data_IF_764731703758
#
_entry.id   IF_764731703758
#
_cell.length_a   1.000
_cell.length_b   1.000
_cell.length_c   1.000
_cell.angle_alpha   90.00
_cell.angle_beta   90.00
_cell.angle_gamma   90.00
#
_symmetry.space_group_name_H-M   'P 1'
#
loop_
_entity.id
_entity.type
_entity.pdbx_description
1 polymer ?
#
# COMPACT_ATOMS: atom_id res chain seq x y z
N UNK A 1 -10.74 -21.30 -5.87
CA UNK A 1 -11.16 -19.65 -6.01
C UNK A 1 -12.66 -20.20 -6.11
N UNK A 2 -13.27 -20.99 -6.69
CA UNK A 2 -14.70 -20.97 -6.66
C UNK A 2 -15.35 -20.60 -4.59
N UNK A 3 -15.58 -19.69 -4.54
CA UNK A 3 -15.98 -18.92 -2.91
C UNK A 3 -15.08 -17.73 -2.37
N UNK A 4 -14.06 -17.88 -3.09
CA UNK A 4 -12.80 -16.82 -2.66
C UNK A 4 -13.35 -15.31 -3.40
N UNK A 5 -13.85 -14.98 -4.42
CA UNK A 5 -14.10 -14.01 -4.76
C UNK A 5 -15.51 -13.52 -4.84
N UNK A 6 -15.73 -12.63 -4.52
CA UNK A 6 -17.50 -11.93 -4.50
C UNK A 6 -17.27 -11.34 -5.86
N UNK A 7 -18.60 -11.06 -6.43
CA UNK A 7 -18.93 -10.02 -7.05
C UNK A 7 -19.76 -9.11 -6.63
N UNK A 8 -18.68 -7.72 -7.10
CA UNK A 8 -19.08 -6.23 -6.38
C UNK A 8 -20.81 -6.54 -6.50
N UNK A 9 -21.47 -6.87 -7.28
CA UNK A 9 -22.63 -6.72 -7.39
C UNK A 9 -23.30 -7.58 -6.73
N UNK A 10 -23.17 -8.55 -6.27
CA UNK A 10 -23.70 -8.97 -4.79
C UNK A 10 -23.50 -8.83 -3.52
N UNK A 11 -22.63 -7.75 -3.16
CA UNK A 11 -22.35 -6.95 -2.26
C UNK A 11 -23.75 -6.57 -1.24
N UNK A 12 -24.11 -6.56 -0.12
CA UNK A 12 -24.97 -5.97 0.00
C UNK A 12 -25.31 -4.07 -0.07
N UNK A 13 -26.06 -3.47 0.10
CA UNK A 13 -26.42 -2.33 -0.62
C UNK A 13 -26.99 -1.44 0.60
N UNK A 14 -27.22 -1.95 1.55
CA UNK A 14 -27.20 -1.18 3.09
C UNK A 14 -26.49 -0.34 3.35
N UNK A 15 -26.63 1.16 3.04
CA UNK A 15 -25.63 2.34 3.42
C UNK A 15 -25.32 2.45 5.01
N UNK A 16 -24.36 1.60 5.59
CA UNK A 16 -23.98 1.35 6.31
C UNK A 16 -23.38 2.26 7.36
N UNK A 17 -23.66 3.75 7.10
CA UNK A 17 -22.98 4.67 7.59
C UNK A 17 -22.33 4.60 9.13
N UNK A 18 -23.31 3.86 9.62
CA UNK A 18 -22.30 3.65 11.44
C UNK A 18 -21.25 3.12 11.19
N UNK A 19 -20.81 2.51 10.32
CA UNK A 19 -19.58 1.71 10.44
C UNK A 19 -18.38 2.48 9.78
N UNK A 20 -18.71 4.19 9.39
CA UNK A 20 -17.59 4.74 8.97
C UNK A 20 -16.71 5.36 10.28
N UNK A 21 -17.52 5.20 11.29
CA UNK A 21 -16.88 5.55 12.53
C UNK A 21 -15.92 4.57 13.12
N UNK A 22 -15.55 3.71 12.52
CA UNK A 22 -14.71 2.15 12.55
C UNK A 22 -13.64 1.95 11.84
N UNK A 23 -13.19 3.31 10.90
CA UNK A 23 -13.02 2.97 9.63
C UNK A 23 -11.55 4.17 9.87
N UNK A 24 -10.42 3.98 9.43
CA UNK A 24 -9.25 4.59 9.05
C UNK A 24 -9.06 4.54 7.53
N UNK A 25 -8.78 5.52 6.28
CA UNK A 25 -8.26 5.71 5.67
C UNK A 25 -6.52 5.91 5.38
N UNK A 26 -5.85 4.80 5.18
CA UNK A 26 -4.18 5.01 4.57
C UNK A 26 -3.95 5.45 3.42
N UNK A 27 -3.48 6.00 3.02
CA UNK A 27 -2.60 6.19 1.71
C UNK A 27 -1.17 6.12 1.57
N UNK A 28 -0.65 5.14 0.78
CA UNK A 28 0.97 4.90 0.51
C UNK A 28 1.23 6.51 -0.16
N UNK A 29 2.36 6.54 0.56
CA UNK A 29 3.12 8.10 0.32
C UNK A 29 4.38 7.81 0.06
N UNK A 30 5.00 6.72 -0.26
CA UNK A 30 6.64 6.50 -0.12
C UNK A 30 7.35 6.93 -1.28
N UNK A 31 6.52 7.11 -2.53
CA UNK A 31 6.68 6.67 -4.01
C UNK A 31 7.35 8.49 -4.72
N UNK A 32 8.54 8.65 -5.25
CA UNK A 32 8.64 9.77 -6.05
C UNK A 32 8.35 10.09 -7.18
N UNK A 33 7.92 11.08 -7.34
CA UNK A 33 7.77 11.42 -8.89
C UNK A 33 8.47 11.68 -10.01
N UNK A 34 9.68 10.99 -9.84
CA UNK A 34 10.67 10.68 -10.70
C UNK A 34 10.34 10.11 -11.89
N UNK A 35 10.00 9.30 -12.20
CA UNK A 35 8.89 9.26 -13.68
C UNK A 35 8.19 9.53 -14.51
N UNK A 36 7.69 10.87 -13.55
CA UNK A 36 6.97 12.11 -13.77
C UNK A 36 7.72 12.89 -14.41
N UNK A 37 8.79 12.73 -14.35
CA UNK A 37 9.56 14.40 -14.17
C UNK A 37 10.06 15.64 -12.87
N UNK A 38 9.38 15.34 -11.80
CA UNK A 38 8.87 15.87 -10.67
C UNK A 38 10.10 15.18 -9.64
N UNK A 39 10.48 16.65 -8.86
CA UNK A 39 11.80 16.33 -7.66
C UNK A 39 10.56 16.52 -6.18
N UNK A 40 10.11 15.48 -6.08
CA UNK A 40 9.26 15.33 -4.75
C UNK A 40 8.29 14.24 -4.86
N UNK A 41 7.37 13.95 -3.45
CA UNK A 41 6.33 13.20 -3.59
C UNK A 41 5.27 13.07 -4.68
N UNK A 42 4.88 11.83 -5.06
CA UNK A 42 4.02 11.81 -6.36
C UNK A 42 2.51 12.32 -6.51
N UNK A 43 2.70 12.56 -4.95
CA UNK A 43 1.08 12.91 -3.90
C UNK A 43 0.98 14.56 -4.48
N UNK A 44 2.06 15.19 -4.27
CA UNK A 44 2.22 16.74 -5.15
C UNK A 44 1.84 16.77 -6.59
N UNK A 45 1.91 16.34 -6.75
CA UNK A 45 1.65 16.34 -8.61
C UNK A 45 0.24 16.75 -9.41
N UNK A 46 0.29 18.23 -9.48
CA UNK A 46 -0.99 18.59 -9.91
C UNK A 46 -1.70 17.62 -11.09
N UNK A 47 -2.96 17.37 -10.69
CA UNK A 47 -3.80 16.89 -11.61
C UNK A 47 -4.77 17.18 -12.24
N UNK A 48 -5.37 18.00 -11.77
CA UNK A 48 -6.89 19.01 -12.54
C UNK A 48 -6.97 20.19 -11.50
N UNK A 49 -7.36 21.49 -12.30
CA UNK A 49 -7.27 22.48 -11.89
C UNK A 49 -6.53 23.19 -10.49
N UNK A 50 -5.52 22.80 -10.48
CA UNK A 50 -4.44 23.34 -9.75
C UNK A 50 -4.42 22.66 -8.17
N UNK A 51 -5.36 21.26 -8.36
CA UNK A 51 -5.05 20.29 -7.33
C UNK A 51 -4.24 19.09 -7.63
N UNK A 52 -3.58 18.69 -6.48
CA UNK A 52 -2.74 17.40 -6.44
C UNK A 52 -3.49 16.01 -6.14
N UNK A 53 -2.87 15.42 -5.90
CA UNK A 53 -3.56 13.96 -5.47
C UNK A 53 -4.07 13.94 -4.17
N UNK A 54 -2.97 14.67 -3.11
CA UNK A 54 -3.52 14.90 -1.95
C UNK A 54 -4.41 15.21 -1.67
N UNK A 55 -4.50 16.97 -2.46
CA UNK A 55 -6.11 17.53 -2.45
C UNK A 55 -7.31 17.05 -2.86
N UNK A 56 -6.80 15.95 -3.73
CA UNK A 56 -8.00 15.41 -3.97
C UNK A 56 -8.67 14.65 -3.21
N UNK A 57 -7.62 13.89 -2.54
CA UNK A 57 -8.08 12.92 -1.81
C UNK A 57 -8.45 13.45 0.01
N UNK A 58 -7.91 14.23 0.39
CA UNK A 58 -8.16 15.27 0.86
C UNK A 58 -9.60 15.75 1.23
N UNK A 59 -10.16 16.31 -0.06
CA UNK A 59 -11.41 16.86 -0.33
C UNK A 59 -12.36 15.24 -0.19
N UNK A 60 -11.95 14.34 -0.46
CA UNK A 60 -12.92 13.37 -0.77
C UNK A 60 -13.29 12.33 0.79
N UNK A 61 -12.53 13.07 1.64
CA UNK A 61 -12.31 12.39 2.96
C UNK A 61 -13.40 13.51 3.66
N UNK A 62 -12.85 15.10 3.66
CA UNK A 62 -13.84 15.92 4.11
C UNK A 62 -15.30 15.92 3.82
N UNK A 63 -15.21 15.61 2.09
CA UNK A 63 -16.95 15.70 1.76
C UNK A 63 -17.47 14.30 2.63
N UNK A 64 -16.55 13.27 2.83
CA UNK A 64 -16.77 12.36 3.53
C UNK A 64 -17.83 12.49 4.83
N UNK A 65 -16.64 12.93 5.53
CA UNK A 65 -16.92 13.46 6.96
C UNK A 65 -18.10 14.54 7.33
N UNK A 66 -18.22 15.74 6.35
CA UNK A 66 -19.17 16.64 6.02
C UNK A 66 -20.67 16.06 6.07
N UNK A 67 -20.72 15.05 4.79
CA UNK A 67 -22.12 14.51 4.54
C UNK A 67 -22.54 13.39 5.53
N UNK A 68 -21.79 12.70 6.37
CA UNK A 68 -22.14 11.37 7.23
C UNK A 68 -21.84 11.61 8.52
N UNK A 69 -21.37 13.26 9.00
CA UNK A 69 -21.06 13.78 10.13
C UNK A 69 -20.37 12.75 11.29
N UNK A 70 -19.40 12.33 10.40
CA UNK A 70 -18.31 11.39 10.95
C UNK A 70 -16.76 11.79 11.11
N UNK A 71 -15.70 11.63 11.99
CA UNK A 71 -14.75 12.14 11.07
C UNK A 71 -13.43 10.57 11.39
N UNK A 72 -13.80 10.46 10.02
CA UNK A 72 -12.89 9.33 9.58
C UNK A 72 -11.01 9.64 9.69
N UNK A 73 -10.14 9.02 9.90
CA UNK A 73 -8.67 9.30 9.95
C UNK A 73 -8.25 8.92 8.86
N UNK A 74 -7.50 10.02 8.19
CA UNK A 74 -6.35 9.98 7.39
C UNK A 74 -5.03 9.84 7.55
N UNK A 75 -4.17 9.13 7.13
CA UNK A 75 -3.29 8.35 7.62
C UNK A 75 -2.17 8.31 6.25
N UNK A 76 -1.11 9.01 6.32
CA UNK A 76 -0.27 8.84 5.35
C UNK A 76 1.10 8.10 5.82
N UNK A 77 1.11 7.12 4.32
CA UNK A 77 2.69 6.39 5.11
C UNK A 77 3.60 6.79 4.16
N UNK A 78 4.45 7.68 4.43
CA UNK A 78 5.69 8.36 3.88
C UNK A 78 7.19 7.36 3.97
N UNK A 79 7.80 8.02 3.11
CA UNK A 79 9.19 7.44 3.16
C UNK A 79 10.21 8.73 3.80
N UNK A 80 11.56 8.03 4.01
CA UNK A 80 12.48 9.24 4.43
C UNK A 80 12.81 10.34 3.02
N UNK A 81 12.23 10.10 1.60
CA UNK A 81 12.38 10.87 0.53
C UNK A 81 11.06 11.76 0.50
N UNK A 82 10.04 11.32 1.20
CA UNK A 82 8.52 12.28 1.46
C UNK A 82 8.03 12.71 2.26
N UNK A 83 8.78 12.23 3.28
CA UNK A 83 8.43 12.81 4.46
C UNK A 83 8.35 14.38 5.05
N UNK A 84 9.22 15.11 4.96
CA UNK A 84 10.07 16.59 5.29
C UNK A 84 9.11 17.44 4.32
N UNK A 85 9.05 16.75 2.49
CA UNK A 85 8.24 17.65 1.76
C UNK A 85 6.59 17.39 2.46
N UNK A 86 6.39 16.33 2.61
CA UNK A 86 4.83 16.13 3.14
C UNK A 86 4.32 16.76 4.11
N UNK A 87 5.30 17.09 5.12
CA UNK A 87 5.34 17.69 6.62
C UNK A 87 4.83 19.26 6.08
N UNK A 88 5.65 19.53 5.52
CA UNK A 88 5.47 20.91 5.16
C UNK A 88 4.21 21.61 4.47
N UNK A 89 3.63 20.38 3.61
CA UNK A 89 2.46 20.25 2.20
C UNK A 89 1.22 20.20 3.47
N UNK A 90 1.35 19.24 4.38
CA UNK A 90 -0.11 19.07 5.44
C UNK A 90 -0.17 20.35 6.06
N UNK A 91 0.55 21.06 6.30
CA UNK A 91 -0.17 22.51 7.13
C UNK A 91 -1.22 23.41 6.55
N UNK A 92 -0.89 23.42 4.68
CA UNK A 92 -1.95 23.67 4.04
C UNK A 92 -3.28 23.22 4.66
N UNK A 93 -3.74 22.33 5.30
CA UNK A 93 -5.09 21.51 5.88
C UNK A 93 -4.92 21.79 7.01
N UNK A 94 -4.19 22.40 8.01
CA UNK A 94 -4.80 22.87 9.08
C UNK A 94 -5.85 23.62 8.88
N UNK A 95 -6.98 23.61 9.64
CA UNK A 95 -8.54 24.22 10.09
C UNK A 95 -9.31 23.26 8.74
N UNK A 96 -9.04 22.31 7.96
CA UNK A 96 -10.02 21.63 7.28
C UNK A 96 -10.64 20.33 8.59
N UNK A 97 -11.73 19.52 8.23
CA UNK A 97 -12.74 19.13 8.98
C UNK A 97 -11.83 17.16 8.70
N UNK A 98 -10.35 17.54 9.06
CA UNK A 98 -9.90 16.02 8.49
C UNK A 98 -8.61 15.90 9.47
N UNK A 99 -9.12 14.79 10.45
CA UNK A 99 -7.66 14.46 11.06
C UNK A 99 -6.62 13.53 10.44
N UNK A 100 -5.57 13.97 9.93
CA UNK A 100 -4.18 13.67 9.10
C UNK A 100 -2.82 13.42 9.74
N UNK A 101 -2.79 11.79 10.36
CA UNK A 101 -1.55 11.11 10.53
C UNK A 101 -0.83 10.78 10.18
N UNK A 102 0.36 10.91 10.34
CA UNK A 102 1.87 10.67 9.32
C UNK A 102 2.67 9.89 9.95
N UNK A 103 3.42 8.69 9.11
CA UNK A 103 4.48 7.84 9.89
C UNK A 103 5.33 7.53 8.76
N UNK A 104 6.72 7.11 9.23
CA UNK A 104 7.41 7.17 7.73
C UNK A 104 7.27 5.45 7.91
N UNK A 105 7.88 4.99 6.79
CA UNK A 105 8.37 3.27 6.77
C UNK A 105 9.80 3.24 6.30
N UNK A 106 9.78 2.02 7.05
CA UNK A 106 11.39 1.56 7.22
C UNK A 106 12.37 2.03 5.97
N UNK A 107 13.79 1.96 6.69
CA UNK A 107 14.79 2.58 5.44
C UNK A 107 15.87 1.27 5.68
N UNK A 108 15.97 0.96 4.68
CA UNK A 108 17.19 -0.38 4.79
C UNK A 108 18.06 0.13 3.94
N UNK A 109 19.47 -0.79 4.10
CA UNK A 109 21.03 -0.64 3.52
C UNK A 109 20.62 -1.31 1.99
N UNK A 110 20.91 -0.87 0.92
CA UNK A 110 21.11 -1.14 -0.55
C UNK A 110 22.20 -2.34 -0.33
N UNK A 111 22.33 -3.34 -0.96
CA UNK A 111 23.46 -4.59 -1.14
C UNK A 111 24.07 -4.56 -1.80
N UNK A 112 25.33 -4.20 -2.38
CA UNK A 112 25.93 -4.66 -3.14
C UNK A 112 25.59 -5.96 -4.16
N UNK A 113 25.79 -6.08 -5.38
CA UNK A 113 25.38 -7.59 -6.26
C UNK A 113 26.39 -8.67 -6.03
N UNK A 114 27.81 -8.04 -6.11
CA UNK A 114 29.19 -9.07 -6.17
C UNK A 114 29.64 -9.60 -4.23
N UNK A 115 29.44 -8.51 -3.84
CA UNK A 115 29.74 -8.84 -2.18
C UNK A 115 28.85 -9.01 -1.28
N UNK A 116 27.59 -9.15 -1.39
CA UNK A 116 26.27 -9.05 -0.91
C UNK A 116 26.62 -7.90 0.36
N UNK A 117 27.36 -7.21 0.48
CA UNK A 117 27.67 -6.07 1.94
C UNK A 117 26.83 -5.03 1.46
N UNK A 118 26.40 -4.38 3.20
CA UNK A 118 25.56 -3.09 2.42
C UNK A 118 26.51 -1.99 1.65
N UNK A 119 26.03 -1.39 1.13
CA UNK A 119 26.47 -0.20 0.48
C UNK A 119 26.71 1.00 1.59
N UNK A 120 25.43 1.35 2.69
CA UNK A 120 25.92 2.10 3.77
C UNK A 120 27.17 1.70 4.27
N UNK A 121 28.20 1.98 4.94
CA UNK A 121 29.22 2.18 5.73
C UNK A 121 28.98 2.81 6.63
N UNK A 122 27.92 3.64 6.90
CA UNK A 122 27.54 4.57 8.57
C UNK A 122 25.85 4.44 8.40
N UNK A 123 25.40 5.31 9.75
CA UNK A 123 23.94 5.23 9.22
C UNK A 123 23.75 6.96 8.55
N UNK A 124 24.51 7.74 8.33
CA UNK A 124 24.65 8.97 7.92
C UNK A 124 25.45 9.23 6.43
N UNK A 125 25.24 7.69 5.88
CA UNK A 125 25.76 7.33 4.60
C UNK A 125 24.59 8.10 3.76
N UNK A 126 25.18 8.14 2.33
CA UNK A 126 24.34 9.40 1.38
C UNK A 126 22.95 8.41 1.20
N UNK A 127 22.04 9.22 1.38
CA UNK A 127 20.40 8.75 1.18
C UNK A 127 19.89 8.15 -0.06
N UNK A 128 21.00 8.03 -0.95
CA UNK A 128 20.73 7.05 -2.85
C UNK A 128 21.49 5.76 -1.77
N UNK A 129 22.06 5.57 -0.47
CA UNK A 129 22.65 4.05 -0.93
C UNK A 129 21.56 3.56 0.50
N UNK A 130 20.51 3.95 0.78
CA UNK A 130 19.67 3.36 1.27
C UNK A 130 18.14 3.25 0.03
N UNK A 131 17.25 2.75 0.70
CA UNK A 131 15.82 2.10 -0.20
C UNK A 131 14.91 2.04 1.46
N UNK A 132 13.66 2.46 0.47
CA UNK A 132 12.14 2.05 1.13
C UNK A 132 12.13 0.53 0.81
N UNK A 133 11.55 -0.32 1.98
CA UNK A 133 10.75 -1.45 1.92
C UNK A 133 10.30 -1.76 0.88
N UNK A 134 9.59 -1.31 0.21
CA UNK A 134 8.16 -1.13 -0.24
C UNK A 134 7.15 -1.17 0.92
N UNK A 135 6.08 -0.93 -0.07
CA UNK A 135 4.49 -1.14 0.51
C UNK A 135 4.23 -2.50 1.77
N UNK A 136 4.88 -3.64 1.10
CA UNK A 136 4.74 -4.52 2.26
C UNK A 136 5.09 -4.18 3.70
N UNK A 137 6.40 -3.06 3.72
CA UNK A 137 6.52 -2.36 5.19
C UNK A 137 5.68 -2.24 6.26
N UNK A 138 4.33 -1.69 5.16
CA UNK A 138 3.26 -1.06 6.23
C UNK A 138 2.96 -1.80 7.42
N UNK A 139 2.62 -2.45 7.51
CA UNK A 139 2.77 -3.54 8.62
C UNK A 139 3.22 -3.47 9.89
N UNK A 140 5.19 -3.26 9.84
CA UNK A 140 5.54 -3.17 11.14
C UNK A 140 6.20 -1.63 11.07
N UNK A 141 5.75 -0.94 10.25
CA UNK A 141 6.05 0.24 10.56
C UNK A 141 4.81 0.97 10.78
N UNK A 142 3.28 0.44 10.67
CA UNK A 142 2.07 1.54 11.19
C UNK A 142 2.26 0.78 12.72
N UNK A 143 2.73 -0.38 13.55
CA UNK A 143 2.94 -0.91 14.81
C UNK A 143 4.13 -0.30 15.06
N UNK A 144 5.03 -0.29 14.63
CA UNK A 144 6.12 0.51 15.15
C UNK A 144 6.02 2.25 15.90
N UNK A 145 5.34 2.74 14.59
CA UNK A 145 4.83 3.77 14.78
C UNK A 145 3.76 4.60 16.24
N UNK A 146 3.32 3.06 16.74
CA UNK A 146 2.15 3.27 18.03
C UNK A 146 1.24 3.93 17.19
N UNK A 147 0.83 4.68 16.00
CA UNK A 147 -0.81 4.67 15.39
C UNK A 147 -1.45 3.65 15.43
N UNK A 148 -1.12 2.42 15.50
CA UNK A 148 -1.73 1.60 15.47
C UNK A 148 -2.55 1.14 16.65
N UNK A 149 -2.16 1.21 17.66
CA UNK A 149 -2.47 1.24 19.00
C UNK A 149 -3.63 2.51 19.63
N UNK A 150 -2.89 3.52 18.70
CA UNK A 150 -4.04 4.30 19.02
C UNK A 150 -5.56 4.89 18.20
N UNK A 151 -5.19 4.46 16.82
CA UNK A 151 -6.41 3.79 16.23
C UNK A 151 -7.24 2.72 16.73
N UNK A 152 -6.95 1.73 17.70
CA UNK A 152 -7.42 0.66 18.50
C UNK A 152 -8.17 1.28 19.18
N UNK A 153 -7.36 1.71 20.30
CA UNK A 153 -8.33 2.69 21.40
C UNK A 153 -9.21 3.64 20.65
N UNK A 154 -9.26 4.21 20.10
CA UNK A 154 -10.06 5.44 18.88
C UNK A 154 -11.43 4.44 19.26
N UNK A 155 -11.21 2.76 18.74
CA UNK A 155 -12.44 2.50 18.38
C UNK A 155 -12.31 1.93 17.04
N UNK A 156 -11.55 2.12 16.26
CA UNK A 156 -11.33 2.24 14.99
C UNK A 156 -10.71 0.34 14.55
N UNK A 157 -11.92 -0.12 13.82
CA UNK A 157 -11.53 -1.73 13.50
C UNK A 157 -10.87 -2.01 12.27
N UNK A 158 -11.27 -1.54 11.25
CA UNK A 158 -10.73 -1.50 9.68
C UNK A 158 -9.77 0.05 8.81
N UNK A 159 -8.64 -0.62 8.72
CA UNK A 159 -8.25 0.54 7.75
C UNK A 159 -8.05 0.20 6.34
N UNK A 160 -8.51 1.19 5.57
CA UNK A 160 -8.27 1.12 3.93
C UNK A 160 -7.71 2.06 3.21
N UNK A 161 -6.25 0.85 2.61
CA UNK A 161 -4.70 1.14 2.02
C UNK A 161 -5.38 1.08 0.32
N UNK A 162 -4.87 2.12 0.09
CA UNK A 162 -4.56 2.29 -1.04
C UNK A 162 -3.50 3.17 -1.71
N UNK A 163 -2.83 3.35 -2.93
CA UNK A 163 -2.11 4.32 -3.56
C UNK A 163 -2.69 5.77 -3.51
N UNK A 164 -1.49 7.10 -3.04
CA UNK A 164 -1.84 8.07 -3.38
C UNK A 164 -2.51 8.49 -4.55
N UNK A 165 -1.80 7.93 -5.73
CA UNK A 165 -1.91 8.28 -7.11
C UNK A 165 -3.02 7.29 -7.99
N UNK A 166 -3.75 6.66 -6.99
CA UNK A 166 -4.79 5.97 -7.60
C UNK A 166 -6.01 6.49 -7.16
N UNK A 167 -6.82 7.67 -8.12
CA UNK A 167 -7.93 8.48 -7.61
C UNK A 167 -9.53 7.82 -7.30
N UNK A 168 -9.04 6.61 -8.13
CA UNK A 168 -10.84 5.91 -8.00
C UNK A 168 -10.89 4.98 -6.48
N UNK A 169 -9.54 4.87 -5.77
CA UNK A 169 -9.82 4.31 -4.50
C UNK A 169 -10.62 5.40 -3.87
N UNK A 170 -11.63 5.10 -3.51
CA UNK A 170 -12.55 5.94 -2.87
C UNK A 170 -13.23 4.67 -1.82
N UNK A 171 -13.92 5.34 -0.50
CA UNK A 171 -14.08 4.53 0.67
C UNK A 171 -16.20 3.78 0.66
N UNK A 172 -15.62 2.81 -0.11
CA UNK A 172 -16.92 2.32 -0.23
C UNK A 172 -17.83 1.25 1.31
N UNK A 173 -18.72 1.73 1.09
CA UNK A 173 -19.59 1.22 1.84
C UNK A 173 -19.91 0.20 1.73
N UNK A 174 -20.09 -0.36 0.65
CA UNK A 174 -20.35 -1.86 0.70
C UNK A 174 -19.91 -2.85 1.05
N UNK A 175 -18.06 -2.62 0.46
CA UNK A 175 -16.89 -3.37 1.17
C UNK A 175 -17.17 -3.18 2.35
N UNK A 176 -17.28 -1.98 3.08
CA UNK A 176 -16.14 -1.82 4.57
C UNK A 176 -17.70 -2.78 5.27
N UNK A 177 -18.95 -2.50 4.63
CA UNK A 177 -20.38 -3.04 5.46
C UNK A 177 -19.58 -5.28 5.50
N UNK A 178 -19.49 -5.51 4.64
CA UNK A 178 -18.69 -6.64 3.93
C UNK A 178 -18.05 -7.27 5.31
N UNK A 179 -16.52 -6.15 5.12
CA UNK A 179 -15.39 -6.63 5.82
C UNK A 179 -16.43 -6.95 7.53
N UNK A 180 -16.89 -5.79 7.94
CA UNK A 180 -17.84 -5.84 8.91
C UNK A 180 -18.41 -7.13 9.51
N UNK A 181 -19.12 -7.37 8.76
CA UNK A 181 -20.08 -8.66 8.84
C UNK A 181 -19.84 -9.93 8.57
N UNK A 182 -18.49 -10.13 8.08
CA UNK A 182 -18.05 -11.18 7.68
C UNK A 182 -16.86 -11.56 8.99
N UNK A 183 -16.98 -10.56 9.54
CA UNK A 183 -15.34 -10.41 10.28
C UNK A 183 -13.86 -10.59 9.42
N UNK A 184 -14.13 -10.18 8.08
CA UNK A 184 -12.84 -10.98 7.33
C UNK A 184 -11.79 -10.18 8.10
N UNK A 185 -10.43 -10.74 8.07
CA UNK A 185 -8.98 -9.89 8.28
C UNK A 185 -8.38 -8.67 6.95
N UNK A 186 -8.86 -9.58 5.82
CA UNK A 186 -7.91 -8.99 5.31
C UNK A 186 -8.84 -9.05 3.47
N UNK A 187 -9.34 -7.97 3.03
CA UNK A 187 -9.80 -7.80 1.14
C UNK A 187 -9.26 -7.32 0.44
N UNK A 188 -9.12 -7.73 -0.49
CA UNK A 188 -8.21 -6.89 -1.38
C UNK A 188 -9.74 -6.51 -2.86
N UNK A 189 -9.45 -5.96 -3.43
CA UNK A 189 -10.35 -5.03 -4.36
C UNK A 189 -9.69 -5.69 -5.64
N UNK A 190 -10.42 -6.39 -6.43
CA UNK A 190 -10.06 -6.87 -7.77
C UNK A 190 -10.59 -6.14 -9.18
N UNK A 191 -10.00 -6.41 -10.14
CA UNK A 191 -10.84 -5.68 -11.32
C UNK A 191 -10.61 -6.69 -12.53
N UNK A 192 -11.38 -6.45 -13.70
CA UNK A 192 -10.85 -7.44 -14.65
C UNK A 192 -9.58 -6.85 -15.56
N UNK A 193 -9.13 -7.91 -15.68
CA UNK A 193 -7.90 -7.77 -16.45
C UNK A 193 -7.72 -7.02 -18.04
N UNK A 194 -7.29 -5.95 -18.13
CA UNK A 194 -7.43 -5.47 -19.45
C UNK A 194 -6.38 -5.68 -20.24
N UNK A 195 -5.93 -5.66 -21.63
CA UNK A 195 -4.91 -5.55 -22.34
C UNK A 195 -3.99 -4.50 -22.04
N UNK A 196 -3.98 -3.59 -21.32
CA UNK A 196 -3.52 -2.26 -20.53
C UNK A 196 -2.55 -2.76 -19.38
N UNK A 197 -3.33 -3.84 -18.34
CA UNK A 197 -2.82 -4.40 -17.00
C UNK A 197 -1.76 -5.46 -17.31
N UNK A 198 -0.57 -5.25 -17.91
CA UNK A 198 0.48 -6.05 -18.26
C UNK A 198 1.48 -6.01 -17.24
N UNK A 199 1.70 -5.35 -16.27
CA UNK A 199 2.41 -4.76 -14.98
C UNK A 199 1.62 -5.01 -13.66
N UNK A 200 2.02 -5.72 -12.59
CA UNK A 200 1.31 -5.95 -11.61
C UNK A 200 0.94 -7.48 -11.50
N UNK A 201 0.38 -7.33 -10.13
CA UNK A 201 -0.08 -8.59 -9.76
C UNK A 201 -1.78 -9.40 -10.15
N UNK A 202 -1.07 -10.71 -10.15
CA UNK A 202 -2.41 -11.46 -10.33
C UNK A 202 -3.09 -12.74 -8.71
N UNK A 203 -4.24 -12.85 -8.42
CA UNK A 203 -4.72 -13.70 -7.67
C UNK A 203 -4.42 -15.33 -8.34
N UNK A 204 -3.82 -16.14 -6.93
CA UNK A 204 -4.15 -17.22 -7.65
C UNK A 204 -4.68 -18.27 -6.14
N UNK A 205 -4.80 -19.42 -6.96
CA UNK A 205 -5.00 -20.31 -5.06
C UNK A 205 -4.28 -21.21 -5.95
N UNK A 206 -3.26 -21.53 -4.13
CA UNK A 206 -1.80 -22.02 -3.90
C UNK A 206 -1.94 -22.98 -3.13
N UNK A 207 -2.44 -24.07 -2.80
CA UNK A 207 -2.43 -25.30 -1.65
C UNK A 207 -3.23 -24.59 -0.78
N UNK A 208 -4.22 -24.44 -1.60
CA UNK A 208 -5.74 -24.03 -0.56
C UNK A 208 -5.57 -22.62 -0.51
N UNK A 209 -4.48 -22.24 -0.30
CA UNK A 209 -4.57 -20.17 0.01
C UNK A 209 -4.16 -19.67 -0.87
N UNK A 210 -4.71 -18.25 -1.45
CA UNK A 210 -5.35 -17.40 -1.79
C UNK A 210 -3.91 -16.35 -1.81
N UNK A 211 -3.35 -16.60 -2.53
CA UNK A 211 -2.08 -15.78 -2.78
C UNK A 211 -1.87 -15.17 -4.16
N UNK A 212 -1.23 -13.58 -4.01
CA UNK A 212 -1.01 -12.88 -4.93
C UNK A 212 0.26 -13.14 -5.63
N UNK A 213 0.09 -13.56 -7.19
CA UNK A 213 1.36 -13.98 -8.08
C UNK A 213 1.78 -12.56 -8.46
N UNK A 214 2.40 -12.02 -8.41
CA UNK A 214 3.37 -11.24 -9.17
C UNK A 214 4.05 -11.45 -10.74
N UNK A 215 4.29 -10.48 -11.48
CA UNK A 215 5.13 -11.07 -12.95
C UNK A 215 6.54 -11.05 -12.43
N UNK A 216 7.34 -10.48 -11.58
CA UNK A 216 8.37 -11.08 -11.01
C UNK A 216 8.93 -12.72 -10.10
N UNK A 217 7.97 -13.10 -10.48
CA UNK A 217 7.79 -14.65 -9.25
C UNK A 217 7.75 -15.52 -10.63
N UNK A 218 7.32 -14.89 -12.05
CA UNK A 218 7.05 -15.86 -12.96
C UNK A 218 8.23 -16.29 -13.73
N UNK A 219 8.47 -17.63 -14.02
CA UNK A 219 9.67 -17.76 -15.02
C UNK A 219 9.32 -17.17 -16.24
N UNK A 220 10.81 -17.08 -17.04
CA UNK A 220 10.52 -16.18 -18.04
C UNK A 220 9.99 -17.01 -19.31
N UNK A 221 9.80 -18.26 -19.15
CA UNK A 221 9.48 -19.20 -20.15
C UNK A 221 7.52 -19.07 -19.96
N UNK A 222 6.89 -18.62 -19.07
CA UNK A 222 5.62 -18.31 -18.52
C UNK A 222 4.99 -17.19 -19.06
N UNK A 223 6.13 -16.08 -18.53
CA UNK A 223 5.28 -14.71 -18.73
C UNK A 223 4.43 -14.85 -19.85
N UNK A 224 4.58 -15.00 -20.89
CA UNK A 224 3.39 -14.38 -21.81
C UNK A 224 2.04 -15.54 -21.46
N UNK A 225 1.79 -16.84 -21.02
CA UNK A 225 1.06 -17.77 -20.50
C UNK A 225 0.24 -16.58 -19.06
N UNK A 226 0.98 -15.84 -18.47
CA UNK A 226 0.54 -14.98 -17.38
C UNK A 226 0.14 -13.60 -17.49
N UNK A 227 0.15 -13.17 -18.95
CA UNK A 227 0.15 -11.71 -19.57
C UNK A 227 -1.66 -12.74 -20.65
N UNK A 228 -2.09 -13.55 -20.16
CA UNK A 228 -2.93 -13.89 -20.92
C UNK A 228 -4.40 -14.00 -19.94
N UNK A 229 -4.71 -12.70 -20.77
CA UNK A 229 -6.18 -12.84 -20.10
C UNK A 229 -7.07 -13.95 -20.18
N UNK A 230 -7.34 -14.74 -20.72
CA UNK A 230 -7.82 -15.73 -21.03
C UNK A 230 -7.35 -16.78 -18.80
N UNK A 231 -6.06 -17.10 -19.30
CA UNK A 231 -5.80 -17.85 -17.77
C UNK A 231 -6.24 -16.86 -16.29
N UNK A 232 -5.73 -15.63 -16.61
CA UNK A 232 -5.87 -14.80 -15.10
C UNK A 232 -6.73 -13.71 -15.59
N UNK A 233 -7.67 -13.58 -15.57
CA UNK A 233 -9.05 -12.79 -15.48
C UNK A 233 -8.97 -11.37 -14.34
N UNK A 234 -8.18 -11.77 -12.88
CA UNK A 234 -8.05 -10.61 -12.51
C UNK A 234 -7.14 -9.98 -12.38
N UNK A 235 -7.32 -8.68 -11.74
CA UNK A 235 -6.09 -7.80 -11.67
C UNK A 235 -5.70 -7.00 -10.25
N UNK A 236 -4.95 -7.19 -9.33
CA UNK A 236 -5.13 -6.28 -7.95
C UNK A 236 -4.46 -4.81 -8.64
N UNK A 237 -5.65 -4.51 -7.89
CA UNK A 237 -6.07 -2.40 -7.46
C UNK A 237 -5.14 -2.31 -6.61
N UNK A 238 -4.58 -3.07 -5.78
CA UNK A 238 -4.18 -2.40 -4.44
C UNK A 238 -4.99 -1.60 -3.18
N UNK A 239 -6.12 -1.69 -3.73
CA UNK A 239 -6.92 -1.46 -2.80
C UNK A 239 -7.58 -2.46 -1.48
N UNK A 240 -7.15 -2.34 -0.48
CA UNK A 240 -6.81 -3.52 0.42
C UNK A 240 -7.84 -2.95 2.10
N UNK A 241 -8.47 -3.45 1.94
CA UNK A 241 -8.82 -3.69 3.81
C UNK A 241 -8.14 -4.54 4.35
N UNK A 242 -8.13 -3.90 5.60
CA UNK A 242 -7.49 -4.54 6.68
C UNK A 242 -8.18 -4.60 8.33
N UNK A 243 -7.97 -5.54 8.92
CA UNK A 243 -8.77 -5.61 10.20
C UNK A 243 -7.06 -5.34 11.11
N UNK A 244 -7.46 -3.93 11.82
CA UNK A 244 -6.61 -3.46 12.64
C UNK A 244 -5.81 -4.74 13.87
N UNK A 245 -6.85 -4.92 14.69
CA UNK A 245 -6.49 -6.28 15.50
C UNK A 245 -5.73 -7.55 14.90
N UNK A 246 -5.95 -7.97 13.69
CA UNK A 246 -5.38 -8.74 13.07
C UNK A 246 -4.10 -7.97 12.47
N UNK A 247 -3.86 -6.93 12.62
CA UNK A 247 -2.42 -6.71 11.76
C UNK A 247 -1.82 -6.31 13.02
N UNK A 248 -2.32 -6.41 14.28
CA UNK A 248 -1.60 -6.28 15.26
C UNK A 248 -0.75 -7.62 16.19
N UNK A 249 -1.84 -8.67 16.05
CA UNK A 249 -1.72 -10.19 16.36
C UNK A 249 -0.37 -10.56 15.31
N UNK A 250 -0.63 -10.51 13.81
CA UNK A 250 -0.08 -11.23 12.72
C UNK A 250 1.37 -10.91 13.10
N UNK A 251 2.04 -9.06 13.45
CA UNK A 251 2.77 -8.60 13.47
C UNK A 251 3.46 -9.15 15.23
N UNK A 252 2.66 -8.88 15.91
CA UNK A 252 2.89 -9.56 17.11
C UNK A 252 3.61 -10.97 17.64
N UNK A 253 2.69 -12.06 16.62
CA UNK A 253 3.31 -13.36 16.74
C UNK A 253 4.03 -14.01 15.68
N UNK A 254 4.70 -12.60 15.30
CA UNK A 254 5.35 -12.87 14.16
C UNK A 254 5.06 -13.85 12.98
N UNK A 255 3.59 -13.97 12.72
CA UNK A 255 3.14 -14.72 11.71
C UNK A 255 3.12 -14.42 9.95
N UNK A 256 3.76 -12.71 9.55
CA UNK A 256 3.55 -12.54 8.20
C UNK A 256 4.53 -13.14 7.32
N UNK A 257 4.31 -13.97 6.85
CA UNK A 257 4.96 -14.24 5.83
C UNK A 257 4.89 -13.76 4.47
N UNK A 258 5.63 -12.50 3.59
CA UNK A 258 5.74 -12.12 2.92
C UNK A 258 6.68 -12.65 1.57
N UNK A 259 6.68 -12.80 0.72
CA UNK A 259 7.83 -13.06 -0.18
C UNK A 259 8.19 -11.92 -0.93
N UNK A 260 9.47 -11.74 -0.72
CA UNK A 260 10.83 -10.92 -1.16
C UNK A 260 11.03 -10.80 -2.72
N UNK A 261 11.38 -10.03 -3.43
CA UNK A 261 10.98 -9.06 -4.94
C UNK A 261 12.41 -8.77 -4.82
N UNK A 262 13.33 -9.87 -5.10
CA UNK A 262 14.71 -8.80 -5.69
C UNK A 262 14.50 -7.89 -7.16
N UNK A 263 14.75 -6.68 -6.75
CA UNK A 263 14.88 -5.61 -7.46
C UNK A 263 16.33 -4.93 -7.59
N UNK A 264 17.07 -5.01 -8.88
CA UNK A 264 18.51 -4.46 -8.96
C UNK A 264 18.24 -3.16 -9.37
N UNK A 265 18.73 -2.47 -8.81
CA UNK A 265 19.18 -0.87 -9.57
C UNK A 265 20.57 -0.68 -9.58
N UNK A 266 21.32 0.24 -10.36
CA UNK A 266 22.29 0.63 -10.53
C UNK A 266 22.39 1.93 -9.52
N UNK A 267 23.65 2.08 -9.29
CA UNK A 267 23.68 3.04 -8.46
C UNK A 267 25.06 4.23 -8.86
N UNK A 268 25.05 5.17 -8.85
CA UNK A 268 26.02 6.41 -9.13
C UNK A 268 27.33 6.02 -8.32
N UNK A 269 28.82 5.30 -8.96
CA UNK A 269 29.95 5.07 -8.62
C UNK A 269 30.81 6.02 -7.41
N UNK A 270 31.21 5.66 -6.94
CA UNK A 270 32.24 7.24 -5.97
C UNK A 270 33.56 6.99 -6.87
N UNK A 271 33.57 6.18 -7.75
CA UNK A 271 34.78 6.51 -8.60
C UNK A 271 34.56 5.80 -10.41
N UNK A 272 35.20 7.11 -11.42
CA UNK A 272 35.27 7.08 -12.90
C UNK A 272 35.26 5.73 -12.88
N UNK A 273 34.14 5.48 -13.47
CA UNK A 273 34.04 4.61 -14.86
C UNK A 273 33.26 3.45 -14.08
N UNK A 274 32.96 2.74 -13.27
CA UNK A 274 32.33 1.37 -12.81
C UNK A 274 30.94 2.05 -12.04
N UNK A 275 29.93 2.09 -12.77
CA UNK A 275 28.81 1.93 -12.04
C UNK A 275 28.58 0.60 -11.57
N UNK A 276 28.45 0.23 -9.67
CA UNK A 276 28.08 -1.11 -9.40
C UNK A 276 26.57 -1.42 -9.49
N UNK A 277 26.21 -2.50 -9.34
CA UNK A 277 24.84 -2.65 -9.16
C UNK A 277 24.42 -3.06 -8.20
N UNK A 278 23.47 -2.50 -7.46
CA UNK A 278 23.17 -2.85 -6.02
C UNK A 278 21.90 -3.62 -6.34
N UNK A 279 21.15 -4.62 -5.18
CA UNK A 279 20.32 -4.99 -5.23
C UNK A 279 19.06 -4.73 -4.06
N UNK A 280 18.11 -4.58 -4.29
CA UNK A 280 17.17 -4.18 -3.01
C UNK A 280 16.32 -5.12 -2.90
N UNK A 281 15.51 -5.48 -1.95
CA UNK A 281 14.35 -6.62 -1.54
C UNK A 281 13.06 -5.63 -1.25
N UNK A 282 12.49 -5.13 -1.85
CA UNK A 282 11.03 -4.81 -1.76
C UNK A 282 10.43 -6.08 -1.04
N UNK A 283 9.83 -5.85 0.00
CA UNK A 283 8.16 -6.73 0.34
C UNK A 283 7.33 -6.61 -0.75
N UNK A 284 6.14 -7.07 -1.25
CA UNK A 284 5.03 -6.63 -1.91
C UNK A 284 4.63 -7.46 -0.57
N UNK A 285 3.63 -6.31 -0.56
CA UNK A 285 2.27 -6.86 0.45
C UNK A 285 1.32 -8.23 0.19
N UNK A 286 1.90 -9.39 -0.03
CA UNK A 286 0.64 -10.44 -0.12
C UNK A 286 0.60 -10.94 1.14
N UNK A 287 -0.32 -10.66 2.14
CA UNK A 287 -0.24 -11.67 3.30
C UNK A 287 -0.87 -12.28 3.43
N UNK A 288 0.08 -13.46 3.33
CA UNK A 288 -0.28 -15.25 3.68
C UNK A 288 -1.52 -14.80 4.85
N UNK A 289 -2.73 -14.86 4.92
CA UNK A 289 -3.70 -15.38 5.80
C UNK A 289 -3.34 -17.03 6.25
N UNK A 290 -3.12 -17.39 7.64
CA UNK A 290 -3.57 -19.11 7.43
C UNK A 290 -4.73 -18.88 8.20
N UNK A 291 -5.61 -18.27 8.23
CA UNK A 291 -6.77 -18.10 8.50
C UNK A 291 -8.04 -17.64 8.04
N UNK A 292 -7.60 -17.45 6.47
CA UNK A 292 -9.11 -16.96 5.96
C UNK A 292 -10.38 -18.02 5.74
N UNK A 293 -10.65 -18.66 7.39
CA UNK A 293 -11.54 -19.18 7.70
C UNK A 293 -12.78 -18.65 6.97
N UNK A 294 -13.57 -18.99 6.20
CA UNK A 294 -15.04 -18.74 5.62
C UNK A 294 -15.90 -18.34 7.23
#
# INVERSE_FOLDING_TARGET
>A
MHGQVVDYEDLANTESVQFLNKLAVLKLNGGLGTSMGCVGPKSVIEVRDGMSFLDLSVRQIEYLNRTYSVNVPFILMNSFNTNDDTAAIIKKYEGHNVDILTFNQSRYPRIYKDSLLPVPKTYDSAINEWYPPGHGDVFESLYNSGILDQLIERGIEVVFLSNVDNLGAVVDLRVLQHMVETKSEYIMELTNKTKADVKGGTIIDYEGSVRLLEIAQVPKEHVNEFKSIKKFKYFNTNNIWLNLKAIKRVVEDDELEMEIIPNSKTIPGDKKGETPTASTSPAAASCRSRRART
#
